data_IF_656011872735
#
_entry.id   IF_656011872735
#
_cell.length_a   1.000
_cell.length_b   1.000
_cell.length_c   1.000
_cell.angle_alpha   90.00
_cell.angle_beta   90.00
_cell.angle_gamma   90.00
#
_symmetry.space_group_name_H-M   'P 1'
#
loop_
_entity.id
_entity.type
_entity.pdbx_description
1 polymer ?
#
# COMPACT_ATOMS: atom_id res chain seq x y z
N UNK A 1 -7.05 -29.56 4.19
CA UNK A 1 -6.56 -28.69 4.43
C UNK A 1 -7.06 -27.01 3.92
N UNK A 2 -7.21 -26.61 5.47
CA UNK A 2 -7.71 -25.03 5.57
C UNK A 2 -6.87 -24.25 5.38
N UNK A 3 -7.38 -23.22 4.27
CA UNK A 3 -6.77 -22.22 3.87
C UNK A 3 -7.07 -20.33 4.84
N UNK A 4 -6.43 -20.14 5.46
CA UNK A 4 -6.38 -18.92 6.21
C UNK A 4 -6.63 -17.69 5.12
N UNK A 5 -7.37 -17.27 5.33
CA UNK A 5 -7.93 -15.80 4.09
C UNK A 5 -7.67 -14.60 4.86
N UNK A 6 -6.60 -13.41 4.68
CA UNK A 6 -6.46 -12.43 5.74
C UNK A 6 -7.20 -11.08 4.29
N UNK A 7 -8.55 -10.55 5.75
CA UNK A 7 -9.44 -9.38 4.81
C UNK A 7 -8.51 -8.23 5.09
N UNK A 8 -8.43 -7.17 4.47
CA UNK A 8 -8.20 -6.15 4.04
C UNK A 8 -9.35 -5.07 4.64
N UNK A 9 -9.63 -3.93 5.29
CA UNK A 9 -10.79 -3.19 4.96
C UNK A 9 -9.58 -1.61 4.99
N UNK A 10 -10.44 -0.89 4.33
CA UNK A 10 -10.70 0.40 3.87
C UNK A 10 -11.77 1.03 3.91
N UNK A 11 -11.60 1.94 5.13
CA UNK A 11 -13.07 3.20 5.55
C UNK A 11 -12.44 4.29 5.11
N UNK A 12 -13.25 5.18 4.36
CA UNK A 12 -13.76 7.10 3.80
C UNK A 12 -15.14 7.43 4.53
N UNK A 13 -14.99 8.75 4.70
CA UNK A 13 -16.20 9.49 4.51
C UNK A 13 -17.41 8.92 3.85
N UNK A 14 -18.65 8.75 3.93
CA UNK A 14 -19.95 8.46 3.20
C UNK A 14 -19.82 9.55 1.72
N UNK A 15 -19.75 8.95 0.51
CA UNK A 15 -19.59 9.54 -0.76
C UNK A 15 -18.32 10.51 -1.30
N UNK A 16 -17.41 9.89 -0.44
CA UNK A 16 -15.94 10.78 -0.98
C UNK A 16 -15.70 9.48 -1.66
N UNK A 17 -14.18 10.12 -2.30
CA UNK A 17 -13.10 9.34 -2.90
C UNK A 17 -11.59 9.21 -2.16
N UNK A 18 -10.90 8.22 -2.57
CA UNK A 18 -9.51 9.18 -1.94
C UNK A 18 -8.80 10.21 -2.43
N UNK A 19 -8.24 11.33 -1.63
CA UNK A 19 -7.57 12.14 -1.75
C UNK A 19 -6.36 11.65 -2.62
N UNK A 20 -6.04 11.58 -3.52
CA UNK A 20 -5.33 11.19 -4.38
C UNK A 20 -3.85 12.46 -4.74
N UNK A 21 -4.18 13.62 -4.55
CA UNK A 21 -3.38 14.73 -4.81
C UNK A 21 -2.68 15.04 -3.06
N UNK A 22 -3.62 14.91 -2.31
CA UNK A 22 -2.67 14.77 -1.24
C UNK A 22 -1.63 13.82 -0.46
N UNK A 23 -2.12 12.51 -1.38
CA UNK A 23 -1.74 11.41 -1.08
C UNK A 23 -0.27 11.06 -1.91
N UNK A 24 -0.03 11.98 -2.85
CA UNK A 24 0.90 11.78 -3.94
C UNK A 24 1.87 12.37 -3.29
N UNK A 25 0.96 14.03 -2.66
CA UNK A 25 2.15 14.91 -1.95
C UNK A 25 3.09 14.34 -1.22
N UNK A 26 2.46 13.82 -0.33
CA UNK A 26 2.97 12.98 0.78
C UNK A 26 3.79 12.15 0.31
N UNK A 27 3.50 11.04 -0.52
CA UNK A 27 4.91 10.64 -1.15
C UNK A 27 5.91 11.14 -1.86
N UNK A 28 5.48 12.08 -2.18
CA UNK A 28 7.13 12.79 -3.01
C UNK A 28 7.97 13.35 -1.66
N UNK A 29 7.29 14.36 -0.44
CA UNK A 29 8.05 14.32 0.47
C UNK A 29 8.49 13.42 1.31
N UNK A 30 8.14 12.27 1.66
CA UNK A 30 8.81 10.98 2.19
C UNK A 30 9.63 10.69 1.42
N UNK A 31 9.45 10.34 -0.07
CA UNK A 31 10.72 10.07 -0.83
C UNK A 31 11.71 10.86 -1.22
N UNK A 32 11.38 12.32 -1.06
CA UNK A 32 12.80 13.16 -0.95
C UNK A 32 13.67 13.03 0.46
N UNK A 33 12.41 13.10 1.24
CA UNK A 33 13.64 12.44 2.97
C UNK A 33 13.50 11.46 3.41
N UNK A 34 13.54 10.66 2.23
CA UNK A 34 13.82 9.26 2.96
C UNK A 34 15.37 8.82 2.90
N UNK A 35 15.71 8.41 4.07
CA UNK A 35 17.68 7.30 4.01
C UNK A 35 17.48 6.86 3.59
N UNK A 36 18.84 6.62 3.85
CA UNK A 36 19.59 5.18 2.61
C UNK A 36 18.76 3.84 2.58
N UNK A 37 18.69 3.73 4.42
CA UNK A 37 18.49 2.33 4.65
C UNK A 37 16.43 2.83 4.49
N UNK A 38 16.09 3.59 4.65
CA UNK A 38 14.14 3.10 3.91
C UNK A 38 14.51 3.16 2.52
N UNK A 39 15.20 3.61 1.76
CA UNK A 39 15.61 2.99 0.10
C UNK A 39 15.72 1.92 -0.45
N UNK A 40 16.68 0.87 0.74
CA UNK A 40 17.19 -0.25 0.67
C UNK A 40 16.12 -0.96 1.04
N UNK A 41 15.64 -0.75 2.08
CA UNK A 41 14.12 -1.68 2.53
C UNK A 41 13.05 -1.40 1.57
N UNK A 42 12.55 -0.15 0.77
CA UNK A 42 12.08 -0.20 -0.10
C UNK A 42 12.15 -1.48 -0.98
N UNK A 43 13.38 -1.04 -1.85
CA UNK A 43 13.85 -1.52 -2.65
C UNK A 43 14.21 -3.57 -2.74
N UNK A 44 14.12 -4.18 -1.47
CA UNK A 44 14.20 -5.35 -0.77
C UNK A 44 13.22 -5.77 -1.12
N UNK A 45 12.16 -4.99 -0.18
CA UNK A 45 10.90 -5.45 -0.33
C UNK A 45 9.88 -5.14 -1.82
N UNK A 46 10.53 -5.06 -2.65
CA UNK A 46 10.23 -5.01 -4.19
C UNK A 46 8.71 -3.92 -4.20
N UNK A 47 9.09 -2.99 -3.39
CA UNK A 47 8.25 -1.45 -3.44
C UNK A 47 8.44 -0.48 -4.54
N UNK A 48 9.61 -1.28 -4.91
CA UNK A 48 10.19 -0.39 -6.38
C UNK A 48 10.31 -1.18 -7.63
N UNK A 49 9.69 -0.67 -8.76
CA UNK A 49 9.87 -1.68 -9.72
C UNK A 49 11.32 -1.78 -10.43
N UNK A 50 11.55 -2.83 -10.52
CA UNK A 50 13.13 -2.75 -11.34
C UNK A 50 13.44 -1.81 -12.54
N UNK A 51 12.17 -2.29 -13.29
CA UNK A 51 12.05 -2.56 -14.95
C UNK A 51 12.09 -0.55 -15.23
N UNK A 52 11.83 -0.23 -13.78
CA UNK A 52 11.42 1.15 -14.00
C UNK A 52 11.90 2.36 -13.92
N UNK A 53 13.61 2.01 -12.51
CA UNK A 53 14.66 2.82 -12.66
C UNK A 53 15.87 2.58 -14.13
N UNK A 54 15.79 4.18 -14.21
CA UNK A 54 16.57 4.36 -15.03
C UNK A 54 18.14 3.56 -14.90
N UNK A 55 18.30 3.21 -16.29
CA UNK A 55 19.73 2.09 -15.80
C UNK A 55 19.64 1.24 -15.44
N UNK A 56 18.54 0.47 -14.67
CA UNK A 56 19.02 -0.63 -14.15
C UNK A 56 19.48 -1.90 -14.70
N UNK A 57 18.90 -1.55 -15.89
CA UNK A 57 19.51 -2.50 -17.20
C UNK A 57 21.39 -3.09 -16.61
N UNK A 58 21.66 -2.36 -17.00
CA UNK A 58 23.09 -1.79 -16.15
C UNK A 58 23.84 -2.26 -15.00
N UNK A 59 22.54 -2.23 -13.94
CA UNK A 59 23.02 -2.29 -12.26
C UNK A 59 23.70 -3.79 -12.39
N UNK A 60 24.57 -4.18 -11.41
CA UNK A 60 25.04 -5.53 -11.60
C UNK A 60 23.57 -6.19 -10.89
N UNK A 61 23.17 -7.72 -10.83
CA UNK A 61 22.52 -8.21 -10.34
C UNK A 61 22.45 -8.95 -9.33
N UNK A 62 24.19 -8.65 -8.15
CA UNK A 62 24.85 -9.00 -6.98
C UNK A 62 24.67 -7.88 -6.44
N UNK A 63 23.29 -7.37 -5.39
CA UNK A 63 23.23 -5.95 -5.57
C UNK A 63 23.92 -5.35 -3.91
N UNK A 64 24.65 -6.43 -2.96
CA UNK A 64 24.72 -6.24 -2.07
C UNK A 64 26.12 -5.12 -1.48
N UNK A 65 26.65 -4.99 -2.90
CA UNK A 65 27.69 -4.22 -2.80
C UNK A 65 28.09 -3.35 -3.78
N UNK A 66 26.41 -2.72 -4.57
CA UNK A 66 26.16 -1.18 -5.06
C UNK A 66 26.87 -0.13 -4.39
N UNK A 67 27.03 0.70 -4.66
CA UNK A 67 27.30 2.21 -3.39
C UNK A 67 26.47 2.76 -3.58
N UNK A 68 25.41 2.81 -2.78
CA UNK A 68 23.76 2.49 -2.89
C UNK A 68 23.77 4.52 -2.66
N UNK A 69 25.05 5.37 -1.68
CA UNK A 69 24.61 6.17 -1.71
C UNK A 69 24.83 7.27 -3.13
N UNK A 70 25.29 6.74 -4.17
CA UNK A 70 25.79 6.94 -5.66
C UNK A 70 24.37 7.19 -6.10
N UNK A 71 23.43 6.26 -5.89
CA UNK A 71 22.10 5.74 -6.41
C UNK A 71 20.99 6.30 -5.93
N UNK A 72 20.87 6.91 -4.41
CA UNK A 72 20.01 7.54 -3.88
C UNK A 72 19.00 8.42 -4.59
N UNK A 73 19.53 9.53 -5.44
CA UNK A 73 18.69 10.37 -6.14
C UNK A 73 17.89 9.21 -7.06
N UNK A 74 18.28 8.55 -8.05
CA UNK A 74 17.22 7.72 -9.03
C UNK A 74 16.67 6.73 -7.63
N UNK A 75 16.65 6.15 -6.96
CA UNK A 75 16.01 5.80 -6.15
C UNK A 75 15.08 6.32 -5.29
N UNK A 76 15.17 7.47 -4.93
CA UNK A 76 14.12 7.89 -4.92
C UNK A 76 13.20 8.59 -5.54
N UNK A 77 13.92 9.03 -6.69
CA UNK A 77 12.55 8.88 -8.28
C UNK A 77 12.03 8.10 -8.56
N UNK A 78 12.44 7.01 -8.18
CA UNK A 78 12.11 5.27 -9.10
C UNK A 78 10.70 5.17 -7.43
N UNK A 79 11.07 5.48 -6.46
CA UNK A 79 10.42 5.02 -5.60
C UNK A 79 8.91 5.99 -5.38
N UNK A 80 9.25 6.93 -5.55
CA UNK A 80 7.75 8.50 -5.60
C UNK A 80 7.00 7.54 -7.20
N UNK A 81 8.00 7.73 -8.46
CA UNK A 81 7.02 7.25 -9.39
C UNK A 81 6.38 5.50 -9.13
N UNK A 82 6.90 4.75 -8.73
CA UNK A 82 6.55 3.55 -8.05
C UNK A 82 5.16 3.54 -7.16
N UNK A 83 5.11 4.12 -6.12
CA UNK A 83 4.11 4.89 -4.94
C UNK A 83 3.18 5.11 -5.88
N UNK A 84 3.29 6.51 -6.45
CA UNK A 84 2.13 7.44 -7.21
C UNK A 84 1.60 6.16 -7.87
N UNK A 85 2.41 5.03 -8.99
CA UNK A 85 1.18 4.33 -9.61
C UNK A 85 0.90 3.33 -8.62
N UNK A 86 0.87 2.90 -7.52
CA UNK A 86 0.46 1.95 -6.19
C UNK A 86 -0.69 2.83 -6.12
N UNK A 87 -0.43 3.84 -5.85
CA UNK A 87 -1.78 4.88 -5.25
C UNK A 87 -2.70 5.11 -6.23
N UNK A 88 -2.30 5.05 -7.75
CA UNK A 88 -3.40 4.79 -8.81
C UNK A 88 -3.86 3.65 -8.94
N UNK A 89 -3.33 2.76 -8.85
CA UNK A 89 -3.62 1.51 -8.79
C UNK A 89 -5.00 1.48 -7.56
N UNK A 90 -4.43 1.82 -6.19
CA UNK A 90 -5.13 1.48 -4.93
C UNK A 90 -6.41 2.01 -5.45
N UNK A 91 -6.68 3.47 -5.69
CA UNK A 91 -7.88 4.06 -6.19
C UNK A 91 -9.00 3.83 -7.40
N UNK A 92 -8.31 2.70 -8.28
CA UNK A 92 -8.86 2.42 -9.20
C UNK A 92 -9.38 0.63 -8.92
N UNK A 93 -8.81 0.45 -7.97
CA UNK A 93 -9.18 -1.23 -6.97
C UNK A 93 -9.97 -0.61 -6.49
N UNK A 94 -10.74 0.19 -5.87
CA UNK A 94 -12.21 0.69 -4.97
C UNK A 94 -13.37 0.50 -6.20
N UNK A 95 -13.21 0.53 -6.95
CA UNK A 95 -14.27 0.50 -8.30
C UNK A 95 -14.04 -1.25 -8.88
N UNK A 96 -12.96 -2.14 -7.97
CA UNK A 96 -12.91 -3.92 -8.98
C UNK A 96 -13.95 -4.21 -8.51
N UNK A 97 -13.67 -5.43 -9.09
CA UNK A 97 -14.85 -6.41 -9.09
C UNK A 97 -14.59 -7.60 -8.12
N UNK A 98 -13.68 -7.12 -7.21
CA UNK A 98 -12.82 -8.39 -6.25
C UNK A 98 -13.09 -6.88 -4.92
N UNK A 99 -13.46 -5.75 -4.93
CA UNK A 99 -14.07 -5.42 -4.14
C UNK A 99 -15.32 -5.19 -3.50
N UNK A 100 -15.64 -5.27 -1.98
CA UNK A 100 -17.33 -5.03 -1.68
C UNK A 100 -17.28 -3.84 -0.94
N UNK A 101 -18.51 -3.24 -1.18
CA UNK A 101 -18.20 -1.80 -0.60
C UNK A 101 -19.19 -2.06 0.33
N UNK A 102 -19.36 -1.80 1.55
CA UNK A 102 -20.20 -1.88 2.47
C UNK A 102 -21.16 -0.30 2.95
N UNK A 103 -21.91 0.06 3.19
CA UNK A 103 -22.56 1.84 3.63
C UNK A 103 -23.02 1.56 5.15
N UNK A 104 -22.25 2.03 5.99
CA UNK A 104 -22.79 2.49 7.17
C UNK A 104 -23.31 3.43 7.98
N UNK A 105 -24.43 3.89 8.13
CA UNK A 105 -24.64 5.02 8.78
C UNK A 105 -25.40 5.79 7.40
N UNK A 106 -26.64 6.93 7.85
CA UNK A 106 -27.40 7.63 7.12
C UNK A 106 -26.60 9.02 6.87
N UNK A 107 -27.02 9.60 5.29
CA UNK A 107 -25.76 10.60 5.07
C UNK A 107 -24.37 10.68 5.19
N UNK A 108 -24.33 11.47 6.43
CA UNK A 108 -22.59 11.41 6.76
C UNK A 108 -21.91 10.20 6.87
N UNK A 109 -22.47 9.09 6.86
CA UNK A 109 -21.37 7.93 7.31
C UNK A 109 -20.83 7.56 6.77
N UNK A 110 -20.02 6.02 6.88
CA UNK A 110 -18.77 5.59 6.61
C UNK A 110 -18.95 4.30 5.24
N UNK A 111 -17.90 4.79 4.32
CA UNK A 111 -17.83 3.79 3.21
C UNK A 111 -16.47 2.78 3.27
N UNK A 112 -17.02 1.38 3.57
CA UNK A 112 -16.05 0.42 3.81
C UNK A 112 -16.35 -0.72 2.78
N UNK A 113 -14.31 -0.55 3.00
CA UNK A 113 -14.27 -1.47 1.40
C UNK A 113 -13.35 -2.25 1.61
N UNK A 114 -13.69 -3.49 1.01
CA UNK A 114 -13.16 -4.94 1.44
C UNK A 114 -12.24 -6.01 0.33
N UNK A 115 -11.47 -6.34 0.53
CA UNK A 115 -10.68 -6.93 0.01
C UNK A 115 -10.13 -8.25 0.69
N UNK A 116 -9.18 -9.41 -0.03
CA UNK A 116 -8.36 -10.24 0.83
C UNK A 116 -7.56 -11.28 0.10
N UNK A 117 -6.97 -11.55 0.59
CA UNK A 117 -6.03 -12.66 0.19
C UNK A 117 -5.72 -13.77 1.19
N UNK A 118 -4.44 -14.65 0.43
CA UNK A 118 -3.90 -16.38 1.02
C UNK A 118 -2.86 -15.88 2.19
N UNK A 119 -3.51 -16.08 3.28
CA UNK A 119 -2.28 -16.03 4.38
C UNK A 119 -2.51 -14.37 4.47
N UNK A 120 -1.48 -13.81 4.98
CA UNK A 120 -1.01 -12.55 5.24
C UNK A 120 -0.13 -11.89 3.75
N UNK A 121 0.42 -12.67 3.46
CA UNK A 121 1.24 -12.63 2.62
C UNK A 121 1.25 -13.17 0.96
N UNK A 122 -0.63 -13.88 0.84
CA UNK A 122 -0.38 -14.36 -0.79
C UNK A 122 -1.31 -13.82 -0.86
N UNK A 123 -1.28 -12.88 -2.57
CA UNK A 123 -2.05 -12.41 -2.46
C UNK A 123 -3.37 -13.45 -3.39
N UNK A 124 -4.77 -13.03 -3.16
CA UNK A 124 -5.73 -13.91 -4.30
C UNK A 124 -6.51 -12.81 -4.90
N UNK A 125 -6.06 -11.57 -4.75
CA UNK A 125 -6.48 -10.65 -5.58
C UNK A 125 -6.03 -9.14 -6.05
N UNK A 126 -6.09 -8.62 -7.13
CA UNK A 126 -5.30 -7.70 -7.70
C UNK A 126 -5.63 -6.36 -6.52
N UNK A 127 -6.80 -6.38 -5.55
CA UNK A 127 -7.20 -4.95 -5.03
C UNK A 127 -6.40 -5.25 -3.57
N UNK A 128 -6.11 -7.01 -3.23
CA UNK A 128 -5.18 -6.88 -2.20
C UNK A 128 -3.81 -6.58 -2.30
N UNK A 129 -3.31 -6.77 -3.63
CA UNK A 129 -1.75 -6.01 -3.33
C UNK A 129 -1.31 -4.57 -3.63
N UNK A 130 -2.68 -3.99 -4.25
CA UNK A 130 -2.54 -2.54 -4.52
C UNK A 130 -3.05 -1.87 -3.20
N UNK A 131 -3.62 -2.85 -2.28
CA UNK A 131 -3.83 -1.66 -0.92
C UNK A 131 -2.63 -1.69 -0.13
N UNK A 132 -1.39 -2.50 -0.65
CA UNK A 132 0.11 -2.43 0.37
C UNK A 132 0.12 -0.90 0.70
N UNK A 133 0.45 -0.19 -0.18
CA UNK A 133 0.73 0.85 0.26
C UNK A 133 0.06 2.12 1.67
N UNK A 134 -1.37 1.57 1.11
CA UNK A 134 -2.13 1.84 2.69
C UNK A 134 -1.71 1.38 4.05
N UNK A 135 -1.87 -0.40 3.49
CA UNK A 135 -2.16 -0.93 4.98
C UNK A 135 -0.89 -1.50 6.01
N UNK A 136 0.23 -1.29 5.41
CA UNK A 136 1.76 -1.93 5.77
C UNK A 136 1.38 -2.75 6.74
N UNK A 137 0.92 -4.04 6.43
CA UNK A 137 0.54 -5.20 7.47
C UNK A 137 1.73 -5.69 8.43
N UNK A 138 2.96 -5.59 7.54
CA UNK A 138 4.31 -6.16 7.86
C UNK A 138 5.24 -4.71 8.45
N UNK A 139 5.58 -4.56 9.36
CA UNK A 139 5.99 -2.67 10.05
C UNK A 139 7.99 -3.16 9.45
N UNK A 140 8.04 -4.45 8.85
CA UNK A 140 9.68 -4.86 8.26
C UNK A 140 9.94 -4.87 7.16
N UNK A 141 8.68 -4.75 6.51
CA UNK A 141 8.43 -4.74 4.98
C UNK A 141 7.96 -3.11 4.08
N UNK A 142 7.78 -2.33 4.91
CA UNK A 142 8.02 -0.59 4.74
C UNK A 142 8.07 0.27 5.35
N UNK A 143 8.77 1.21 4.92
CA UNK A 143 9.45 1.94 6.40
C UNK A 143 8.33 3.02 7.26
N UNK A 144 8.97 2.71 8.35
CA UNK A 144 8.01 2.96 9.52
C UNK A 144 6.71 4.47 9.37
N UNK A 145 6.04 3.82 9.64
CA UNK A 145 4.60 5.15 9.38
C UNK A 145 4.14 5.50 8.41
N UNK A 146 4.95 5.46 7.22
CA UNK A 146 4.85 5.97 5.59
C UNK A 146 3.66 5.23 5.37
N UNK A 147 2.86 4.20 5.84
CA UNK A 147 1.75 3.77 5.04
C UNK A 147 0.26 4.36 6.05
N UNK A 148 1.14 4.68 7.01
CA UNK A 148 -0.36 5.44 7.92
C UNK A 148 -0.19 7.01 7.83
N UNK A 149 1.00 7.91 7.19
CA UNK A 149 1.24 9.47 7.18
C UNK A 149 0.23 9.18 5.64
N UNK A 150 0.76 8.46 4.42
CA UNK A 150 -0.16 8.38 3.36
C UNK A 150 -1.65 7.87 3.20
N UNK A 151 -2.23 7.00 4.13
CA UNK A 151 -3.00 6.56 4.44
C UNK A 151 -4.34 8.34 4.83
N UNK A 152 -3.47 8.51 6.09
CA UNK A 152 -4.03 9.92 6.36
C UNK A 152 -4.10 10.90 5.23
N UNK A 153 -3.06 11.12 4.95
CA UNK A 153 -3.50 12.08 3.65
C UNK A 153 -3.81 11.74 2.24
N UNK A 154 -4.63 10.23 2.18
CA UNK A 154 -5.45 9.61 1.69
C UNK A 154 -6.89 10.29 2.30
N UNK A 155 -7.08 10.42 3.27
CA UNK A 155 -8.62 10.66 3.69
C UNK A 155 -9.16 9.48 4.38
N UNK A 156 -8.29 8.55 4.79
CA UNK A 156 -8.54 7.08 5.26
C UNK A 156 -8.72 7.58 6.79
N UNK A 157 -10.16 6.42 7.52
CA UNK A 157 -10.20 6.78 8.55
C UNK A 157 -9.96 5.62 9.49
N UNK A 158 -9.93 5.45 10.38
CA UNK A 158 -9.74 4.38 11.45
C UNK A 158 -10.70 3.61 11.60
N UNK A 159 -11.08 2.43 11.93
CA UNK A 159 -11.90 1.19 12.65
C UNK A 159 -13.18 2.05 13.33
N UNK A 160 -12.54 3.05 14.28
CA UNK A 160 -13.28 3.66 15.33
C UNK A 160 -13.77 4.96 14.99
N UNK A 161 -13.07 5.13 13.00
CA UNK A 161 -14.10 6.47 12.83
C UNK A 161 -13.48 7.46 13.02
N UNK A 162 -12.18 7.69 13.43
CA UNK A 162 -11.49 8.97 13.92
C UNK A 162 -9.98 8.77 12.69
N UNK A 163 -9.70 9.46 12.01
CA UNK A 163 -7.97 9.89 11.49
C UNK A 163 -7.92 8.05 10.85
N UNK A 164 -6.09 8.57 10.76
CA UNK A 164 -5.89 6.37 10.16
C UNK A 164 -5.68 5.45 10.77
N UNK A 165 -6.42 4.51 10.46
CA UNK A 165 -5.66 2.94 10.83
C UNK A 165 -6.82 1.88 10.47
N UNK A 166 -5.52 1.66 8.99
CA UNK A 166 -6.54 0.35 9.01
C UNK A 166 -6.57 -1.11 9.60
N UNK A 167 -7.35 -1.74 9.49
CA UNK A 167 -7.74 -3.44 9.91
C UNK A 167 -7.18 -4.47 8.96
N UNK A 168 -6.42 -5.31 9.45
CA UNK A 168 -6.34 -6.42 9.00
C UNK A 168 -7.00 -7.64 9.90
N UNK A 169 -7.55 -8.28 9.41
CA UNK A 169 -8.54 -9.66 9.88
C UNK A 169 -8.11 -10.70 9.32
N UNK A 170 -7.77 -11.50 10.15
CA UNK A 170 -7.64 -13.08 9.58
C UNK A 170 -8.63 -13.67 9.96
N UNK A 171 -9.17 -14.51 8.93
CA UNK A 171 -10.44 -14.87 8.82
C UNK A 171 -10.31 -16.62 8.37
N UNK A 172 -10.78 -17.99 9.18
CA UNK A 172 -10.32 -19.16 8.28
C UNK A 172 -11.58 -19.30 7.81
N UNK A 173 -11.49 -19.90 6.35
CA UNK A 173 -12.69 -20.32 6.38
C UNK A 173 -12.86 -22.28 6.12
N UNK A 174 -13.68 -22.39 6.70
CA UNK A 174 -13.96 -24.20 6.37
C UNK A 174 -14.53 -24.61 5.34
N UNK A 175 -13.79 -25.14 4.23
CA UNK A 175 -14.93 -25.52 3.40
C UNK A 175 -15.70 -26.35 3.67
N UNK A 176 -17.04 -26.32 3.30
CA UNK A 176 -18.33 -26.97 3.43
C UNK A 176 -17.74 -28.16 2.62
N UNK A 177 -17.77 -29.41 2.86
CA UNK A 177 -18.18 -30.79 2.25
C UNK A 177 -19.18 -31.25 1.56
#
# INVERSE_FOLDING_TARGET
MHAAITLRALYLPAGTTIDLDSAKATVTELCQAATLDELNLLFREEWLDWDTLPGSQDWPHDWPEYPLPALAGVLRAGAEQTLHRRLDRLAASLHGRDVVRFRVGDGDGVDAYVTGGLDADDALTDAYDSWGVVVATDPDRFPEGWAGQIGAAAGLLRPDGAGPAMRTVPVTFHRWA
#
